data_IF_656081704244
#
_entry.id   IF_656081704244
#
_cell.length_a   1.000
_cell.length_b   1.000
_cell.length_c   1.000
_cell.angle_alpha   90.00
_cell.angle_beta   90.00
_cell.angle_gamma   90.00
#
_symmetry.space_group_name_H-M   'P 1'
#
loop_
_entity.id
_entity.type
_entity.pdbx_description
1 polymer ?
#
# COMPACT_ATOMS: atom_id res chain seq x y z
N UNK A 1 -13.35 -10.37 -42.32
CA UNK A 1 -13.87 -11.33 -42.96
C UNK A 1 -13.45 -12.80 -41.93
N UNK A 2 -14.73 -13.27 -41.85
CA UNK A 2 -14.91 -14.71 -40.18
C UNK A 2 -13.46 -15.28 -40.83
N UNK A 3 -13.28 -15.23 -41.97
CA UNK A 3 -11.97 -16.39 -42.07
C UNK A 3 -10.78 -15.59 -41.33
N UNK A 4 -10.52 -14.80 -41.63
CA UNK A 4 -9.80 -14.23 -41.21
C UNK A 4 -9.34 -14.36 -39.81
N UNK A 5 -10.10 -13.35 -38.75
CA UNK A 5 -10.50 -13.56 -36.93
C UNK A 5 -10.40 -15.15 -36.99
N UNK A 6 -10.89 -16.25 -37.39
CA UNK A 6 -10.65 -17.37 -36.91
C UNK A 6 -9.51 -17.82 -37.60
N UNK A 7 -8.41 -17.47 -38.34
CA UNK A 7 -7.30 -17.48 -38.91
C UNK A 7 -6.25 -16.95 -37.57
N UNK A 8 -6.61 -15.63 -37.20
CA UNK A 8 -6.08 -15.02 -36.12
C UNK A 8 -6.10 -15.58 -35.22
N UNK A 9 -7.46 -16.21 -34.38
CA UNK A 9 -7.63 -17.17 -33.09
C UNK A 9 -6.63 -17.99 -33.38
N UNK A 10 -6.49 -18.84 -33.98
CA UNK A 10 -6.12 -20.43 -33.99
C UNK A 10 -4.44 -19.89 -34.74
N UNK A 11 -3.80 -19.01 -34.66
CA UNK A 11 -2.65 -18.28 -34.48
C UNK A 11 -2.18 -18.38 -33.18
N UNK A 12 -3.32 -17.32 -32.77
CA UNK A 12 -2.88 -16.72 -31.20
C UNK A 12 -2.90 -18.20 -30.63
N UNK A 13 -3.57 -18.94 -30.50
CA UNK A 13 -3.89 -20.68 -29.49
C UNK A 13 -3.10 -20.97 -29.77
N UNK A 14 -2.55 -21.40 -31.44
CA UNK A 14 -0.83 -22.09 -31.27
C UNK A 14 0.36 -21.58 -30.70
N UNK A 15 0.19 -20.15 -31.02
CA UNK A 15 1.21 -19.20 -30.38
C UNK A 15 1.94 -19.53 -28.65
N UNK A 16 0.63 -19.49 -28.21
CA UNK A 16 0.13 -19.55 -26.70
C UNK A 16 0.57 -20.73 -25.84
N UNK A 17 0.48 -21.82 -26.66
CA UNK A 17 0.32 -22.81 -26.39
C UNK A 17 2.04 -23.75 -26.84
N UNK A 18 2.65 -23.29 -27.75
CA UNK A 18 4.09 -23.19 -27.71
C UNK A 18 4.89 -22.55 -26.81
N UNK A 19 3.92 -21.51 -26.33
CA UNK A 19 5.16 -20.82 -25.25
C UNK A 19 4.73 -21.49 -23.57
N UNK A 20 3.50 -22.03 -23.46
CA UNK A 20 3.47 -22.94 -22.31
C UNK A 20 4.35 -23.97 -22.43
N UNK A 21 4.54 -24.77 -24.12
CA UNK A 21 5.69 -25.76 -23.79
C UNK A 21 7.04 -25.04 -23.06
N UNK A 22 7.94 -23.66 -24.28
CA UNK A 22 8.73 -23.41 -23.62
C UNK A 22 8.86 -23.02 -22.30
N UNK A 23 7.78 -22.26 -21.48
CA UNK A 23 7.65 -22.04 -20.06
C UNK A 23 8.15 -23.22 -19.35
N UNK A 24 7.25 -24.67 -19.65
CA UNK A 24 7.33 -25.51 -18.94
C UNK A 24 8.51 -26.19 -18.72
N UNK A 25 9.45 -26.32 -20.23
CA UNK A 25 10.47 -26.92 -20.23
C UNK A 25 11.30 -26.48 -19.42
N UNK A 26 11.74 -25.10 -19.60
CA UNK A 26 12.26 -24.44 -18.53
C UNK A 26 11.85 -24.16 -17.47
N UNK A 27 10.94 -24.68 -16.76
CA UNK A 27 10.75 -24.48 -15.25
C UNK A 27 10.50 -23.20 -14.70
N UNK A 28 9.66 -22.60 -15.53
CA UNK A 28 9.07 -21.37 -15.67
C UNK A 28 7.88 -21.25 -15.19
N UNK A 29 6.76 -20.17 -14.96
CA UNK A 29 5.34 -20.13 -14.65
C UNK A 29 4.95 -20.23 -16.46
N UNK A 30 3.75 -21.37 -16.40
CA UNK A 30 3.44 -21.52 -17.58
C UNK A 30 1.78 -20.66 -17.72
N UNK A 31 1.41 -20.40 -16.53
CA UNK A 31 0.32 -19.40 -16.26
C UNK A 31 0.88 -17.95 -17.20
N UNK A 32 2.25 -17.95 -17.28
CA UNK A 32 2.82 -16.50 -17.73
C UNK A 32 2.55 -15.86 -19.29
N UNK A 33 2.36 -17.48 -19.89
CA UNK A 33 2.67 -17.71 -21.65
C UNK A 33 1.22 -16.37 -22.14
N UNK A 34 0.09 -16.33 -21.38
CA UNK A 34 -0.73 -15.33 -22.30
C UNK A 34 -0.49 -13.85 -21.99
N UNK A 35 0.32 -13.71 -21.16
CA UNK A 35 0.60 -12.61 -20.79
C UNK A 35 1.90 -11.82 -21.85
N UNK A 36 2.51 -12.55 -21.58
CA UNK A 36 3.84 -12.84 -22.82
C UNK A 36 3.64 -12.67 -23.94
N UNK A 37 2.09 -13.45 -24.77
CA UNK A 37 2.14 -13.53 -25.70
C UNK A 37 1.20 -12.40 -25.82
N UNK A 38 0.57 -11.84 -25.45
CA UNK A 38 0.14 -10.34 -25.46
C UNK A 38 1.04 -9.09 -25.72
N UNK A 39 1.81 -9.17 -25.24
CA UNK A 39 3.08 -8.38 -25.16
C UNK A 39 3.73 -8.33 -26.51
N UNK A 40 4.81 -9.84 -26.79
CA UNK A 40 5.44 -10.09 -27.94
C UNK A 40 5.30 -10.82 -28.97
N UNK A 41 4.28 -11.28 -28.67
CA UNK A 41 3.08 -11.99 -30.00
C UNK A 41 4.19 -13.47 -29.96
N UNK A 42 4.50 -13.61 -31.71
CA UNK A 42 5.54 -14.42 -32.19
C UNK A 42 6.67 -14.79 -31.63
N UNK A 43 7.31 -13.50 -31.11
CA UNK A 43 8.44 -13.41 -30.42
C UNK A 43 8.86 -13.65 -28.81
N UNK A 44 7.97 -13.74 -28.57
CA UNK A 44 7.69 -14.33 -26.72
C UNK A 44 8.82 -14.93 -26.38
N UNK A 45 9.04 -16.14 -27.07
CA UNK A 45 10.13 -16.79 -26.82
C UNK A 45 11.96 -15.69 -27.02
N UNK A 46 11.89 -15.58 -28.11
CA UNK A 46 13.69 -14.55 -28.64
C UNK A 46 13.67 -13.71 -27.20
N UNK A 47 12.34 -12.66 -26.85
CA UNK A 47 12.15 -11.70 -25.99
C UNK A 47 13.03 -12.63 -24.49
N UNK A 48 12.49 -13.41 -24.25
CA UNK A 48 12.99 -13.99 -23.08
C UNK A 48 14.17 -14.57 -23.10
N UNK A 49 14.45 -15.01 -24.41
CA UNK A 49 16.00 -15.64 -24.39
C UNK A 49 17.11 -14.41 -24.25
N UNK A 50 16.67 -13.02 -24.86
CA UNK A 50 17.16 -12.27 -24.24
C UNK A 50 17.35 -11.22 -23.45
N UNK A 51 16.34 -11.36 -22.63
CA UNK A 51 16.32 -11.23 -21.51
C UNK A 51 15.01 -11.77 -20.61
N UNK A 52 15.41 -12.80 -20.13
CA UNK A 52 15.08 -13.37 -19.46
C UNK A 52 14.56 -13.05 -17.86
N UNK A 53 15.27 -11.66 -17.53
CA UNK A 53 14.74 -10.94 -16.19
C UNK A 53 13.70 -9.88 -16.06
N UNK A 54 13.24 -10.01 -17.54
CA UNK A 54 12.24 -9.60 -17.75
C UNK A 54 10.83 -9.89 -16.57
N UNK A 55 10.69 -11.40 -16.43
CA UNK A 55 9.81 -12.06 -15.90
C UNK A 55 9.71 -11.31 -14.19
N UNK A 56 10.95 -11.20 -13.98
CA UNK A 56 10.77 -10.86 -12.52
C UNK A 56 10.18 -9.08 -11.91
N UNK A 57 9.77 -8.59 -13.79
CA UNK A 57 9.00 -7.32 -13.05
C UNK A 57 7.82 -7.73 -12.46
N UNK A 58 7.31 -7.03 -11.27
CA UNK A 58 6.02 -7.71 -10.76
C UNK A 58 5.16 -7.39 -11.79
N UNK A 59 5.16 -6.97 -12.69
CA UNK A 59 4.02 -7.14 -13.65
C UNK A 59 3.74 -8.81 -14.23
N UNK A 60 4.69 -9.32 -14.42
CA UNK A 60 4.55 -11.00 -14.43
C UNK A 60 4.94 -11.72 -12.88
N UNK A 61 5.91 -10.99 -12.47
CA UNK A 61 6.14 -12.13 -10.76
C UNK A 61 6.13 -13.30 -10.71
N UNK A 62 6.88 -13.70 -11.22
CA UNK A 62 8.36 -14.95 -11.52
C UNK A 62 9.28 -14.72 -10.68
N UNK A 63 9.06 -15.86 -10.17
CA UNK A 63 10.34 -15.88 -8.97
C UNK A 63 11.51 -15.81 -9.23
N UNK A 64 12.18 -15.14 -8.79
CA UNK A 64 13.80 -15.12 -9.18
C UNK A 64 14.58 -15.82 -9.31
N UNK A 65 14.70 -17.63 -8.25
CA UNK A 65 15.08 -18.17 -8.55
C UNK A 65 15.13 -18.99 -9.54
N UNK A 66 13.82 -19.31 -10.03
CA UNK A 66 13.54 -19.67 -11.56
C UNK A 66 14.10 -19.37 -12.42
N UNK A 67 14.08 -17.65 -12.31
CA UNK A 67 14.14 -16.70 -13.62
C UNK A 67 16.12 -17.04 -13.86
N UNK A 68 16.46 -16.86 -12.61
CA UNK A 68 17.96 -16.42 -12.64
C UNK A 68 18.56 -17.91 -13.30
N UNK A 69 17.81 -19.25 -11.98
CA UNK A 69 18.08 -20.73 -13.02
C UNK A 69 18.36 -20.86 -14.78
N UNK A 70 16.97 -20.10 -15.32
CA UNK A 70 16.97 -20.52 -16.78
C UNK A 70 17.92 -18.69 -17.08
N UNK A 71 18.29 -17.64 -16.87
CA UNK A 71 19.06 -17.00 -17.41
C UNK A 71 20.73 -17.90 -17.72
N UNK A 72 21.21 -18.50 -16.89
CA UNK A 72 21.98 -19.53 -16.48
C UNK A 72 21.98 -20.42 -17.53
N UNK A 73 20.95 -21.06 -17.76
CA UNK A 73 21.14 -22.38 -18.59
C UNK A 73 21.21 -21.71 -20.31
N UNK A 74 20.98 -20.05 -20.76
CA UNK A 74 20.98 -19.24 -21.24
C UNK A 74 22.60 -18.78 -21.53
N UNK A 75 23.69 -19.24 -20.68
CA UNK A 75 24.79 -19.06 -20.50
C UNK A 75 25.12 -17.55 -20.51
N UNK A 76 24.14 -16.92 -19.71
CA UNK A 76 24.43 -15.46 -19.65
C UNK A 76 25.56 -15.45 -18.52
N UNK A 77 26.52 -14.35 -18.71
CA UNK A 77 27.50 -13.77 -17.71
C UNK A 77 27.10 -13.86 -16.15
N UNK A 78 27.64 -14.67 -15.42
CA UNK A 78 26.86 -14.42 -13.64
C UNK A 78 27.15 -12.78 -13.54
N UNK A 79 28.13 -12.12 -14.09
CA UNK A 79 27.94 -10.30 -13.92
C UNK A 79 27.32 -9.74 -14.90
N UNK A 80 26.19 -10.58 -15.37
CA UNK A 80 25.99 -9.64 -16.45
C UNK A 80 24.74 -8.63 -15.65
N UNK A 81 24.63 -7.11 -16.54
CA UNK A 81 24.28 -6.36 -15.67
C UNK A 81 22.41 -6.17 -15.62
N UNK A 82 21.84 -7.03 -16.01
CA UNK A 82 20.50 -7.50 -16.06
C UNK A 82 20.46 -8.36 -14.74
N UNK A 83 21.44 -9.26 -14.36
CA UNK A 83 21.00 -9.85 -13.91
C UNK A 83 21.40 -9.61 -12.35
N UNK A 84 22.11 -8.61 -11.99
CA UNK A 84 22.53 -7.97 -10.86
C UNK A 84 21.65 -6.52 -10.33
N UNK A 85 20.91 -6.30 -11.85
CA UNK A 85 19.86 -5.17 -11.18
C UNK A 85 18.63 -5.95 -10.98
N UNK A 86 18.04 -6.93 -11.72
CA UNK A 86 17.19 -7.44 -11.35
C UNK A 86 17.37 -8.31 -9.51
N UNK A 87 18.39 -8.66 -9.54
CA UNK A 87 18.93 -9.30 -8.25
C UNK A 87 18.42 -8.63 -6.53
N UNK A 88 19.01 -6.90 -7.10
CA UNK A 88 19.06 -5.66 -6.19
C UNK A 88 17.61 -5.57 -5.97
N UNK A 89 16.65 -5.37 -7.26
CA UNK A 89 15.57 -5.01 -6.99
C UNK A 89 14.56 -6.06 -6.33
N UNK A 90 14.83 -7.45 -6.80
CA UNK A 90 14.43 -8.54 -5.92
C UNK A 90 14.36 -8.31 -4.59
N UNK A 91 15.96 -8.13 -4.03
CA UNK A 91 16.02 -8.08 -2.47
C UNK A 91 15.01 -6.89 -2.09
N UNK A 92 15.37 -5.42 -2.59
CA UNK A 92 14.63 -4.63 -2.24
C UNK A 92 12.89 -5.25 -2.16
N UNK A 93 12.15 -5.57 -3.32
CA UNK A 93 10.68 -6.33 -3.16
C UNK A 93 10.68 -7.16 -2.05
N UNK A 94 11.68 -8.46 -1.78
CA UNK A 94 11.28 -9.19 -0.82
C UNK A 94 11.16 -8.66 0.99
N UNK A 95 12.14 -7.50 0.94
CA UNK A 95 11.96 -6.63 1.78
C UNK A 95 10.80 -5.71 2.04
N UNK A 96 10.54 -5.25 1.69
CA UNK A 96 8.85 -5.08 1.45
C UNK A 96 7.84 -6.16 1.75
N UNK A 97 8.12 -7.28 1.59
CA UNK A 97 6.95 -8.17 1.90
C UNK A 97 6.91 -8.60 3.92
N UNK A 98 8.12 -7.94 3.76
CA UNK A 98 8.89 -8.04 5.60
C UNK A 98 8.58 -6.97 6.34
N UNK A 99 7.95 -5.84 5.51
CA UNK A 99 7.02 -4.62 6.64
C UNK A 99 8.50 -3.90 6.26
N UNK A 100 9.23 -3.63 5.32
CA UNK A 100 9.79 -2.79 5.22
C UNK A 100 9.97 -1.83 3.99
N UNK A 101 10.00 -0.53 4.66
CA UNK A 101 9.59 0.30 2.86
C UNK A 101 10.78 0.60 2.32
N UNK A 102 11.86 0.72 3.07
CA UNK A 102 13.38 0.59 2.62
C UNK A 102 14.66 -0.41 2.97
N UNK A 103 15.79 -0.47 2.47
CA UNK A 103 17.05 -1.31 3.07
C UNK A 103 17.92 -0.02 2.91
N UNK A 104 18.99 -0.24 4.33
CA UNK A 104 20.11 0.59 3.86
C UNK A 104 21.00 0.21 2.49
N UNK A 105 21.59 1.06 2.28
CA UNK A 105 22.39 0.42 1.05
C UNK A 105 23.61 -0.70 0.86
N UNK A 106 24.57 -0.83 2.41
CA UNK A 106 24.97 -1.32 2.85
C UNK A 106 24.80 -2.86 2.69
N UNK A 107 23.37 -3.03 3.61
CA UNK A 107 22.52 -4.15 3.38
C UNK A 107 22.34 -4.58 2.27
N UNK A 108 21.60 -3.90 1.67
CA UNK A 108 21.31 -4.15 0.17
C UNK A 108 22.28 -4.60 -0.82
N UNK A 109 23.42 -3.99 -0.57
CA UNK A 109 24.89 -4.77 -1.51
C UNK A 109 25.05 -5.70 -0.60
N UNK A 110 25.02 -5.89 0.52
CA UNK A 110 25.20 -7.31 0.79
C UNK A 110 24.85 -8.61 0.59
N UNK A 111 23.30 -8.07 1.34
CA UNK A 111 22.47 -9.09 0.84
C UNK A 111 21.68 -9.72 -1.32
N UNK A 112 22.22 -8.80 -1.98
CA UNK A 112 22.30 -9.21 -3.11
C UNK A 112 23.64 -9.52 -3.26
N UNK A 113 25.03 -9.30 -2.88
CA UNK A 113 26.32 -10.07 -3.39
C UNK A 113 26.48 -11.28 -3.02
N UNK A 114 25.64 -12.07 -1.65
CA UNK A 114 25.31 -13.26 -1.11
C UNK A 114 24.11 -14.02 -2.48
N UNK A 115 23.42 -13.42 -2.37
CA UNK A 115 22.66 -13.91 -3.34
C UNK A 115 22.69 -14.38 -4.44
N UNK A 116 23.53 -13.56 -5.13
CA UNK A 116 23.85 -13.82 -6.91
C UNK A 116 25.76 -14.83 -6.41
N UNK A 117 26.43 -14.53 -5.11
CA UNK A 117 27.39 -15.30 -5.39
C UNK A 117 28.56 -13.89 -6.40
N UNK A 118 28.73 -12.85 -5.91
CA UNK A 118 29.31 -11.75 -6.87
C UNK A 118 29.62 -10.84 -5.90
N UNK A 119 31.18 -9.97 -6.38
CA UNK A 119 31.72 -9.20 -5.44
C UNK A 119 30.79 -8.00 -5.11
N UNK A 120 31.10 -7.25 -3.93
CA UNK A 120 30.46 -6.05 -3.66
C UNK A 120 30.25 -5.02 -4.64
N UNK A 121 31.64 -4.80 -5.20
CA UNK A 121 31.84 -3.77 -6.03
C UNK A 121 30.70 -3.58 -7.17
N UNK A 122 30.50 -4.94 -7.74
CA UNK A 122 29.66 -5.30 -9.24
C UNK A 122 28.38 -4.94 -8.55
N UNK A 123 27.93 -5.22 -7.41
CA UNK A 123 26.50 -4.68 -6.75
C UNK A 123 26.38 -3.50 -6.50
N UNK A 124 27.79 -2.84 -6.52
CA UNK A 124 27.31 -1.37 -6.15
C UNK A 124 27.44 -0.46 -7.55
N UNK A 125 28.00 -0.99 -8.22
CA UNK A 125 27.96 -0.49 -9.80
C UNK A 125 26.68 -0.75 -10.19
N UNK A 126 25.56 -2.04 -10.43
CA UNK A 126 24.35 -2.15 -10.66
C UNK A 126 23.42 -1.20 -9.71
N UNK A 127 23.17 -0.96 -8.45
CA UNK A 127 22.67 -0.35 -7.50
C UNK A 127 22.59 1.70 -8.27
N UNK A 128 24.37 1.96 -8.87
CA UNK A 128 24.29 2.71 -9.12
C UNK A 128 23.79 3.38 -10.47
N UNK A 129 23.58 2.25 -11.57
CA UNK A 129 22.87 2.48 -12.72
C UNK A 129 21.20 2.52 -12.34
N UNK A 130 20.47 1.96 -11.08
CA UNK A 130 19.79 1.77 -11.40
C UNK A 130 19.09 2.90 -10.28
N UNK A 131 19.67 3.47 -9.83
CA UNK A 131 19.16 4.76 -9.36
C UNK A 131 19.67 5.89 -10.40
N UNK A 132 20.19 5.93 -11.30
CA UNK A 132 20.43 7.19 -12.45
C UNK A 132 19.47 6.29 -13.50
N UNK A 133 18.94 5.68 -13.68
CA UNK A 133 17.72 5.20 -14.60
C UNK A 133 16.04 5.58 -14.07
N UNK A 134 16.39 5.94 -12.54
CA UNK A 134 15.35 6.56 -11.70
C UNK A 134 14.72 5.16 -11.44
N UNK A 135 15.11 3.81 -11.10
CA UNK A 135 14.35 2.23 -11.22
C UNK A 135 14.93 1.98 -9.22
N UNK A 136 15.42 2.87 -8.69
CA UNK A 136 15.38 3.16 -7.24
C UNK A 136 15.88 4.25 -6.68
N UNK A 137 15.73 4.56 -5.96
CA UNK A 137 15.88 6.24 -5.09
C UNK A 137 16.74 5.77 -3.83
N UNK A 138 17.73 6.63 -3.86
CA UNK A 138 18.60 6.45 -2.72
C UNK A 138 18.40 7.88 -1.77
N UNK A 139 18.19 7.86 -0.32
CA UNK A 139 17.40 9.13 0.30
C UNK A 139 18.40 9.08 1.64
N UNK A 140 18.75 9.87 2.49
CA UNK A 140 19.10 10.16 3.70
C UNK A 140 18.31 10.05 5.00
N UNK A 141 18.11 9.03 5.15
CA UNK A 141 17.15 8.59 6.46
C UNK A 141 17.99 8.26 8.02
N UNK A 142 17.97 8.95 8.77
CA UNK A 142 18.64 9.06 9.86
C UNK A 142 20.51 8.96 10.14
N UNK A 143 20.80 9.65 8.74
CA UNK A 143 22.11 9.73 8.90
C UNK A 143 22.41 8.32 7.80
N UNK A 144 22.06 7.67 7.30
CA UNK A 144 21.96 6.35 6.39
C UNK A 144 21.50 6.02 5.45
N UNK A 145 22.51 5.94 4.39
CA UNK A 145 21.52 5.95 2.80
C UNK A 145 20.77 4.71 2.65
N UNK A 146 19.68 5.07 2.58
CA UNK A 146 17.94 4.61 2.08
C UNK A 146 17.55 3.77 0.92
N UNK A 147 17.54 3.08 0.19
CA UNK A 147 17.49 2.24 -1.00
C UNK A 147 15.80 1.95 -1.00
N UNK A 148 15.26 2.79 -1.54
CA UNK A 148 13.52 2.54 -2.31
C UNK A 148 13.21 1.96 -3.63
N UNK A 149 12.54 1.14 -3.40
CA UNK A 149 11.54 1.43 -4.99
C UNK A 149 10.70 2.53 -4.98
N UNK A 150 10.46 3.17 -5.90
CA UNK A 150 10.06 4.72 -6.26
C UNK A 150 8.51 4.58 -5.30
N UNK A 151 7.86 3.67 -6.15
CA UNK A 151 6.57 3.73 -5.72
C UNK A 151 6.50 3.90 -4.41
N UNK A 152 7.05 3.37 -3.20
CA UNK A 152 6.99 3.43 -1.94
C UNK A 152 7.98 4.88 -1.29
N UNK A 153 8.81 5.13 -1.86
CA UNK A 153 9.47 6.74 -1.94
C UNK A 153 8.22 7.51 -1.91
N UNK A 154 7.47 7.31 -3.24
CA UNK A 154 6.92 9.06 -3.33
C UNK A 154 5.25 8.66 -2.55
N UNK A 155 5.55 7.20 -2.10
CA UNK A 155 4.02 7.15 -1.38
C UNK A 155 4.39 7.50 -0.14
N UNK A 156 5.69 7.10 0.46
CA UNK A 156 6.20 7.76 2.32
C UNK A 156 6.21 9.38 1.73
N UNK A 157 6.62 10.12 1.13
CA UNK A 157 6.65 11.32 0.84
C UNK A 157 5.29 11.92 0.85
N UNK A 158 4.28 11.47 -0.11
CA UNK A 158 2.82 11.84 -0.73
C UNK A 158 2.04 11.43 0.93
N UNK A 159 2.07 10.35 1.54
CA UNK A 159 1.79 10.62 2.87
C UNK A 159 2.29 11.69 4.11
N UNK A 160 3.45 11.48 4.39
CA UNK A 160 3.95 12.68 4.99
C UNK A 160 3.24 14.03 4.79
N UNK A 161 3.53 14.75 3.57
CA UNK A 161 3.21 16.38 3.50
C UNK A 161 1.80 16.47 3.67
N UNK A 162 0.95 15.04 3.24
CA UNK A 162 -0.92 15.13 3.49
C UNK A 162 -0.87 15.21 4.91
N UNK A 163 -0.16 14.74 5.98
CA UNK A 163 -0.92 14.47 7.01
C UNK A 163 -0.35 15.98 7.70
N UNK A 164 0.68 16.37 7.14
CA UNK A 164 1.76 17.47 8.22
C UNK A 164 0.67 18.89 7.46
N UNK A 165 -0.13 18.68 6.38
CA UNK A 165 -1.67 19.91 6.28
C UNK A 165 -2.69 19.14 6.77
N UNK A 166 -2.60 17.93 7.56
CA UNK A 166 -3.87 18.19 8.09
C UNK A 166 -3.55 18.38 9.48
N UNK A 167 -2.58 18.66 10.14
CA UNK A 167 -2.07 18.33 11.39
C UNK A 167 -2.76 19.73 11.70
N UNK A 168 -3.45 20.98 11.16
CA UNK A 168 -4.38 21.91 11.89
C UNK A 168 -5.18 21.78 12.40
N UNK A 169 -5.53 23.14 13.23
CA UNK A 169 -6.84 23.34 14.26
C UNK A 169 -7.68 23.41 13.16
N UNK A 170 -9.24 23.22 13.75
CA UNK A 170 -10.36 23.77 12.57
C UNK A 170 -10.89 24.44 13.79
N UNK A 171 -12.09 25.82 13.08
CA UNK A 171 -12.83 26.58 13.77
C UNK A 171 -13.81 25.43 14.69
N UNK A 172 -13.66 25.28 15.81
CA UNK A 172 -14.84 24.82 16.70
C UNK A 172 -15.96 25.19 16.66
N UNK A 173 -17.26 24.78 16.58
CA UNK A 173 -18.36 25.61 17.42
C UNK A 173 -18.31 26.40 18.50
N UNK A 174 -18.76 27.61 18.70
CA UNK A 174 -18.95 28.09 19.83
C UNK A 174 -19.98 27.53 20.87
N UNK A 175 -20.51 26.59 20.42
CA UNK A 175 -21.32 25.48 21.54
C UNK A 175 -20.51 24.49 21.89
N UNK A 176 -19.24 23.94 21.30
CA UNK A 176 -18.76 23.29 21.43
C UNK A 176 -19.41 21.82 22.81
N UNK A 177 -18.87 22.74 24.28
CA UNK A 177 -19.22 21.43 24.93
C UNK A 177 -20.57 21.37 25.38
N UNK A 178 -21.44 22.10 24.86
CA UNK A 178 -23.14 21.81 24.99
C UNK A 178 -23.44 20.33 23.77
N UNK A 179 -22.74 20.67 22.49
CA UNK A 179 -22.87 19.35 21.73
C UNK A 179 -22.40 18.36 22.40
N UNK A 180 -20.85 18.40 23.09
CA UNK A 180 -20.40 17.44 24.04
C UNK A 180 -21.59 16.77 24.65
N UNK A 181 -21.75 17.98 25.86
CA UNK A 181 -22.87 16.93 26.82
C UNK A 181 -24.58 16.41 26.19
N UNK A 182 -24.63 16.73 25.16
CA UNK A 182 -25.87 16.25 24.28
C UNK A 182 -25.93 15.00 23.71
N UNK A 183 -24.39 15.18 23.77
CA UNK A 183 -23.23 13.50 22.79
C UNK A 183 -23.74 12.32 23.74
N UNK A 184 -22.88 12.93 25.19
CA UNK A 184 -22.97 11.91 26.44
C UNK A 184 -24.63 11.82 26.97
N UNK A 185 -25.48 13.06 26.77
CA UNK A 185 -26.86 12.13 27.17
C UNK A 185 -28.34 10.84 26.45
N UNK A 186 -27.15 11.45 24.42
CA UNK A 186 -28.02 10.99 23.75
C UNK A 186 -27.45 9.82 23.87
N UNK A 187 -26.42 8.81 24.29
CA UNK A 187 -25.87 7.68 24.44
C UNK A 187 -26.22 7.02 25.94
N UNK A 188 -27.12 7.40 27.02
CA UNK A 188 -27.28 7.20 28.12
C UNK A 188 -25.67 7.01 28.72
N UNK A 189 -24.42 8.01 28.51
CA UNK A 189 -23.45 6.94 28.72
C UNK A 189 -22.46 8.55 29.62
N UNK A 190 -21.64 8.03 30.73
CA UNK A 190 -21.12 9.23 31.14
C UNK A 190 -19.82 8.87 30.48
N UNK A 191 -18.79 9.73 29.64
CA UNK A 191 -17.66 9.61 29.49
C UNK A 191 -16.75 9.96 30.44
N UNK A 192 -15.37 9.09 30.53
CA UNK A 192 -14.20 9.34 31.30
C UNK A 192 -13.69 10.17 30.60
N UNK A 193 -12.43 11.35 31.46
CA UNK A 193 -11.86 12.49 30.96
C UNK A 193 -11.82 12.46 29.79
N UNK A 194 -10.29 11.43 29.65
CA UNK A 194 -9.68 11.45 28.74
C UNK A 194 -10.73 10.70 26.92
N UNK A 195 -12.01 10.23 27.76
CA UNK A 195 -12.59 10.17 26.48
C UNK A 195 -13.28 11.27 26.07
N UNK A 196 -13.82 11.85 26.68
CA UNK A 196 -14.51 13.48 26.85
C UNK A 196 -13.34 14.23 25.79
N UNK A 197 -12.17 14.25 26.30
CA UNK A 197 -11.69 15.13 25.32
C UNK A 197 -10.97 14.28 23.85
N UNK A 198 -10.82 13.16 23.50
CA UNK A 198 -10.71 12.64 22.37
C UNK A 198 -12.11 13.12 21.60
N UNK A 199 -13.37 13.24 22.14
CA UNK A 199 -14.73 13.81 21.56
C UNK A 199 -14.39 15.21 21.67
N UNK A 200 -14.12 15.87 21.57
CA UNK A 200 -13.79 17.76 21.69
C UNK A 200 -13.04 17.89 20.74
N UNK A 201 -11.32 16.89 20.54
CA UNK A 201 -11.23 16.99 19.96
C UNK A 201 -10.89 16.86 18.78
N UNK A 202 -12.20 15.85 18.69
CA UNK A 202 -12.87 15.61 16.75
C UNK A 202 -13.09 16.42 16.29
N UNK A 203 -13.86 17.60 17.08
CA UNK A 203 -14.44 18.67 16.56
C UNK A 203 -13.86 19.65 15.85
N UNK A 204 -11.91 19.68 16.80
CA UNK A 204 -11.37 20.97 16.54
C UNK A 204 -9.69 20.77 15.89
N UNK A 205 -9.91 19.32 15.64
CA UNK A 205 -8.85 18.79 14.79
C UNK A 205 -9.42 18.48 13.24
N UNK A 206 -8.42 18.88 12.43
CA UNK A 206 -8.12 18.23 11.04
C UNK A 206 -8.13 16.45 11.16
N UNK A 207 -6.78 16.08 11.46
CA UNK A 207 -6.18 14.84 12.27
C UNK A 207 -6.37 14.15 13.47
N UNK A 208 -7.02 13.16 13.61
CA UNK A 208 -7.09 12.65 15.66
C UNK A 208 -6.36 11.54 15.37
N UNK A 209 -5.35 11.55 16.15
CA UNK A 209 -5.15 9.77 16.67
C UNK A 209 -5.71 9.20 17.97
N UNK A 210 -6.48 8.19 17.94
CA UNK A 210 -7.10 7.63 18.96
C UNK A 210 -6.81 6.18 19.03
N UNK A 211 -5.81 6.26 20.47
CA UNK A 211 -5.30 4.94 20.74
C UNK A 211 -5.43 4.09 22.02
N UNK A 212 -5.42 3.21 22.41
CA UNK A 212 -5.34 2.48 23.28
C UNK A 212 -5.26 1.13 22.79
N UNK A 213 -5.45 0.24 24.59
CA UNK A 213 -5.31 -1.35 23.99
C UNK A 213 -6.59 -1.76 23.89
N UNK A 214 -6.89 -3.11 24.41
CA UNK A 214 -8.12 -3.69 23.91
C UNK A 214 -9.04 -3.87 25.55
N UNK A 215 -10.66 -3.07 25.33
CA UNK A 215 -11.24 -2.65 26.73
C UNK A 215 -11.10 -1.42 27.19
N UNK A 216 -10.17 -0.63 26.57
CA UNK A 216 -9.90 0.72 26.76
C UNK A 216 -11.50 2.12 26.47
N UNK A 217 -12.18 1.43 25.68
CA UNK A 217 -13.18 2.39 25.50
C UNK A 217 -12.95 3.46 24.22
N UNK A 218 -12.62 2.66 23.27
CA UNK A 218 -12.40 3.16 21.95
C UNK A 218 -13.34 3.08 21.07
N UNK A 219 -14.43 2.20 21.13
CA UNK A 219 -15.68 2.08 20.77
C UNK A 219 -16.73 2.62 21.16
N UNK A 220 -16.62 3.28 22.73
CA UNK A 220 -17.17 4.89 23.02
C UNK A 220 -16.76 5.75 22.84
N UNK A 221 -15.47 6.19 22.20
CA UNK A 221 -14.86 7.33 21.85
C UNK A 221 -15.59 7.52 20.71
N UNK A 222 -15.53 6.33 19.65
CA UNK A 222 -16.15 6.59 18.11
C UNK A 222 -17.40 6.75 18.38
N UNK A 223 -18.33 6.17 18.85
CA UNK A 223 -19.82 6.15 19.37
C UNK A 223 -20.00 7.93 19.52
N UNK A 224 -19.23 7.84 20.52
CA UNK A 224 -18.84 9.78 21.00
C UNK A 224 -18.59 10.91 20.14
N UNK A 225 -17.70 11.09 19.27
CA UNK A 225 -17.76 11.40 18.12
C UNK A 225 -18.67 11.24 17.19
N UNK A 226 -18.96 10.49 16.61
CA UNK A 226 -20.21 10.29 15.79
C UNK A 226 -21.55 10.94 16.12
N UNK A 227 -21.62 10.62 17.51
CA UNK A 227 -23.14 11.08 18.03
C UNK A 227 -22.68 13.26 17.90
N UNK A 228 -21.23 13.64 18.36
CA UNK A 228 -21.42 14.52 18.00
C UNK A 228 -21.04 15.35 16.53
N UNK A 229 -21.02 14.63 15.88
CA UNK A 229 -20.54 14.85 14.52
C UNK A 229 -22.27 14.96 14.02
N UNK A 230 -23.01 13.92 14.48
CA UNK A 230 -24.50 14.25 13.43
C UNK A 230 -25.29 15.55 14.14
N UNK A 231 -24.79 16.12 15.46
CA UNK A 231 -25.63 17.40 15.76
C UNK A 231 -24.40 18.60 14.73
N UNK A 232 -23.19 18.48 15.07
CA UNK A 232 -22.20 19.13 13.82
C UNK A 232 -23.13 19.22 12.43
N UNK A 233 -24.10 18.25 11.75
CA UNK A 233 -24.21 17.76 10.57
C UNK A 233 -23.33 17.46 9.75
N UNK A 234 -22.55 17.00 10.09
CA UNK A 234 -20.84 16.17 9.19
C UNK A 234 -21.39 15.03 8.90
N UNK A 235 -21.53 14.70 7.39
CA UNK A 235 -21.43 13.52 6.94
C UNK A 235 -20.51 12.54 6.93
N UNK A 236 -20.23 11.95 7.74
CA UNK A 236 -18.98 10.77 8.31
C UNK A 236 -19.34 8.88 7.80
N UNK A 237 -17.84 8.85 7.27
CA UNK A 237 -18.13 7.25 7.10
C UNK A 237 -17.02 6.61 7.83
N UNK A 238 -17.69 5.24 7.87
CA UNK A 238 -16.82 4.36 8.82
C UNK A 238 -16.30 3.48 7.87
N UNK A 239 -14.94 3.21 8.13
CA UNK A 239 -14.25 2.44 7.36
C UNK A 239 -12.91 1.36 8.35
N UNK A 240 -12.87 -0.28 7.87
CA UNK A 240 -11.77 -0.46 8.01
C UNK A 240 -10.97 -1.47 7.12
N UNK A 241 -9.74 -1.78 7.76
CA UNK A 241 -8.85 -2.92 6.78
C UNK A 241 -9.52 -4.32 6.41
N UNK A 242 -10.43 -4.73 7.47
CA UNK A 242 -10.51 -6.08 6.76
C UNK A 242 -12.41 -5.81 6.95
N UNK A 243 -12.88 -6.98 6.24
CA UNK A 243 -14.22 -7.49 6.48
C UNK A 243 -14.55 -7.46 7.91
N UNK A 244 -13.98 -8.78 8.34
CA UNK A 244 -14.33 -8.22 10.22
C UNK A 244 -14.32 -7.48 10.91
N UNK A 245 -13.46 -6.20 10.21
CA UNK A 245 -13.31 -5.65 11.49
C UNK A 245 -14.38 -4.41 10.94
N UNK A 246 -14.77 -4.20 9.68
CA UNK A 246 -15.33 -3.51 9.20
C UNK A 246 -17.21 -3.84 9.99
N UNK A 247 -17.34 -5.43 9.90
CA UNK A 247 -18.77 -5.88 10.29
C UNK A 247 -18.46 -5.85 11.65
N UNK A 248 -17.61 -5.27 12.81
CA UNK A 248 -17.54 -5.21 14.03
C UNK A 248 -17.98 -3.97 14.12
N UNK A 249 -17.15 -2.91 13.84
CA UNK A 249 -17.59 -1.51 13.48
C UNK A 249 -19.25 -1.44 13.24
N UNK A 250 -19.36 -1.71 12.59
CA UNK A 250 -20.83 -1.68 11.93
C UNK A 250 -21.85 -1.83 13.25
N UNK A 251 -21.82 -3.22 13.69
CA UNK A 251 -22.47 -3.74 14.77
C UNK A 251 -22.21 -2.86 15.78
N UNK A 252 -21.22 -2.35 16.40
CA UNK A 252 -20.89 -1.70 17.54
C UNK A 252 -21.35 -0.26 17.61
N UNK A 253 -21.66 0.39 16.54
CA UNK A 253 -21.68 2.05 16.21
C UNK A 253 -23.10 1.89 15.48
N UNK A 254 -24.06 0.71 15.23
CA UNK A 254 -25.05 0.52 14.16
C UNK A 254 -25.41 1.70 13.21
N UNK A 255 -24.08 1.69 12.67
CA UNK A 255 -23.73 2.54 11.60
C UNK A 255 -23.29 1.47 10.32
N UNK A 256 -23.82 1.99 8.92
CA UNK A 256 -22.79 1.16 7.77
C UNK A 256 -21.28 1.56 7.66
N UNK A 257 -20.36 0.28 7.83
CA UNK A 257 -19.29 0.24 7.82
C UNK A 257 -18.84 -0.43 6.56
N UNK A 258 -17.80 0.03 6.14
CA UNK A 258 -17.26 -0.90 4.75
C UNK A 258 -15.54 -1.02 4.86
N UNK A 259 -15.48 -1.83 4.45
CA UNK A 259 -13.59 -1.92 3.89
C UNK A 259 -12.76 -0.63 3.38
N UNK A 260 -12.04 -0.07 3.53
CA UNK A 260 -11.22 0.72 2.97
C UNK A 260 -11.41 0.45 1.40
N UNK A 261 -10.85 -1.02 0.99
CA UNK A 261 -11.11 -1.13 -0.51
C UNK A 261 -12.20 -0.88 -1.05
N UNK A 262 -13.28 -1.48 -0.24
CA UNK A 262 -14.91 -1.29 -0.84
C UNK A 262 -15.68 0.25 -0.71
N UNK A 263 -14.90 0.98 -0.23
CA UNK A 263 -14.87 2.54 0.34
C UNK A 263 -14.24 2.96 -0.89
N UNK A 264 -13.46 2.49 -1.84
CA UNK A 264 -12.24 3.55 -2.62
C UNK A 264 -13.07 3.05 -3.72
N UNK A 265 -14.08 1.76 -3.70
CA UNK A 265 -14.27 0.59 -4.99
C UNK A 265 -13.23 0.45 -5.85
N UNK A 266 -11.88 -0.80 -5.24
CA UNK A 266 -11.28 -1.02 -5.91
C UNK A 266 -11.64 -1.93 -7.14
N UNK A 267 -10.23 -1.81 -8.09
CA UNK A 267 -10.39 -2.55 -9.24
C UNK A 267 -9.53 -3.53 -9.35
N UNK A 268 -9.93 -4.56 -9.60
CA UNK A 268 -8.32 -5.33 -10.10
C UNK A 268 -8.73 -5.57 -11.42
N UNK A 269 -7.04 -4.65 -12.07
CA UNK A 269 -7.22 -4.98 -13.74
C UNK A 269 -6.54 -6.50 -14.20
N UNK A 270 -7.08 -6.99 -14.19
CA UNK A 270 -6.38 -8.57 -14.89
C UNK A 270 -5.45 -8.68 -15.98
N UNK A 271 -5.47 -7.47 -16.69
CA UNK A 271 -4.29 -6.81 -17.93
C UNK A 271 -2.95 -6.21 -17.32
N UNK A 272 -2.95 -5.82 -16.17
CA UNK A 272 -1.74 -5.00 -15.63
C UNK A 272 -1.53 -5.52 -14.51
N UNK A 273 -1.67 -6.52 -13.66
CA UNK A 273 -1.93 -7.23 -12.47
C UNK A 273 -2.06 -6.41 -11.33
N UNK A 274 -2.71 -4.75 -11.47
CA UNK A 274 -2.28 -3.98 -10.73
C UNK A 274 -3.92 -3.44 -10.08
N UNK A 275 -3.72 -3.26 -8.78
CA UNK A 275 -4.95 -2.64 -8.11
C UNK A 275 -4.93 -0.99 -8.57
N UNK A 276 -6.26 -0.74 -8.95
CA UNK A 276 -6.84 0.81 -8.95
C UNK A 276 -8.06 0.96 -8.14
N UNK A 277 -8.29 2.41 -7.67
CA UNK A 277 -9.39 2.87 -7.04
C UNK A 277 -9.97 3.38 -7.64
N UNK A 278 -11.62 3.38 -7.79
CA UNK A 278 -12.00 4.90 -8.26
C UNK A 278 -11.87 6.20 -7.63
N UNK A 279 -12.37 6.10 -6.41
CA UNK A 279 -12.13 6.93 -5.30
C UNK A 279 -10.44 7.73 -5.16
N UNK A 280 -10.36 8.88 -5.86
CA UNK A 280 -8.81 9.39 -5.79
C UNK A 280 -9.43 10.82 -5.60
N UNK A 281 -8.24 11.86 -6.18
CA UNK A 281 -7.94 13.45 -5.95
C UNK A 281 -9.18 13.62 -6.93
N UNK A 282 -9.59 13.49 -7.85
CA UNK A 282 -10.58 13.82 -8.76
C UNK A 282 -11.80 13.47 -8.61
N UNK A 283 -11.95 12.23 -8.25
CA UNK A 283 -13.36 11.53 -7.67
C UNK A 283 -13.46 11.18 -6.03
N UNK A 284 -13.28 12.91 -5.19
CA UNK A 284 -12.64 12.05 -3.73
C UNK A 284 -14.28 11.69 -2.86
N UNK A 285 -14.20 10.84 -1.88
CA UNK A 285 -15.15 10.55 -1.32
C UNK A 285 -16.24 11.66 -0.83
N UNK A 286 -17.72 11.26 -1.07
CA UNK A 286 -18.41 11.61 -0.34
C UNK A 286 -18.79 12.31 1.00
N UNK A 287 -17.54 12.54 1.80
CA UNK A 287 -17.60 12.98 2.99
C UNK A 287 -17.07 14.49 3.41
N UNK A 288 -17.58 14.49 5.00
CA UNK A 288 -16.89 15.73 5.59
C UNK A 288 -16.03 15.16 6.74
N UNK A 289 -15.81 13.78 7.25
CA UNK A 289 -15.66 13.07 7.67
C UNK A 289 -15.10 11.85 7.75
N UNK A 290 -14.13 10.75 7.75
CA UNK A 290 -13.89 9.73 8.04
C UNK A 290 -13.09 9.02 9.09
N UNK A 291 -13.90 7.89 9.39
CA UNK A 291 -13.54 7.19 10.52
C UNK A 291 -12.94 5.95 10.48
N UNK A 292 -11.58 5.58 10.47
CA UNK A 292 -10.89 4.21 9.93
C UNK A 292 -10.23 3.58 11.99
N UNK A 293 -10.83 2.28 11.52
CA UNK A 293 -10.67 1.32 12.98
C UNK A 293 -9.69 0.67 12.32
N UNK A 294 -8.63 -0.04 13.64
CA UNK A 294 -8.01 -1.00 13.06
C UNK A 294 -6.52 -0.34 12.21
N UNK A 295 -6.54 0.60 12.67
CA UNK A 295 -5.61 1.55 11.45
C UNK A 295 -4.28 0.70 11.88
N UNK A 296 -3.75 0.60 12.54
CA UNK A 296 -2.78 -0.44 12.40
C UNK A 296 -2.32 -1.69 11.69
N UNK A 297 -3.42 -2.49 10.64
CA UNK A 297 -3.38 -3.03 9.83
C UNK A 297 -3.33 -2.33 8.60
N UNK A 298 -3.62 -1.17 8.55
CA UNK A 298 -3.56 0.20 6.93
C UNK A 298 -1.53 -0.03 6.67
N UNK A 299 -1.56 -0.30 5.28
CA UNK A 299 0.11 -0.39 4.81
C UNK A 299 -0.20 1.03 4.38
N UNK A 300 0.93 1.57 3.85
CA UNK A 300 1.74 2.47 2.91
C UNK A 300 0.88 3.20 1.88
N UNK A 301 0.89 1.92 1.56
CA UNK A 301 0.02 1.69 0.12
C UNK A 301 -1.61 2.30 -0.21
N UNK A 302 -2.25 1.52 0.84
CA UNK A 302 -3.74 1.44 0.89
C UNK A 302 -3.97 2.79 2.08
N UNK A 303 -2.71 3.26 2.67
CA UNK A 303 -2.93 4.70 3.44
C UNK A 303 -3.03 5.50 2.59
N UNK A 304 -1.96 5.91 1.64
CA UNK A 304 -1.74 6.75 0.10
C UNK A 304 -2.99 6.69 -0.64
N UNK A 305 -3.44 5.35 -0.77
CA UNK A 305 -5.02 5.87 -1.59
C UNK A 305 -6.23 6.12 -0.92
N UNK A 306 -6.14 6.17 0.58
CA UNK A 306 -7.19 6.83 1.32
C UNK A 306 -7.03 8.15 1.23
N UNK A 307 -5.77 8.77 1.53
CA UNK A 307 -5.60 10.30 1.60
C UNK A 307 -5.80 11.16 0.21
N UNK A 308 -5.38 10.35 -1.06
CA UNK A 308 -5.89 10.88 -2.08
C UNK A 308 -7.29 11.16 -2.22
N UNK A 309 -8.02 10.01 -1.77
CA UNK A 309 -9.80 10.30 -1.95
C UNK A 309 -10.10 11.00 -0.59
N UNK A 310 -9.46 12.04 0.02
CA UNK A 310 -10.07 12.36 1.15
C UNK A 310 -9.92 14.33 0.77
N UNK A 311 -11.85 14.55 0.21
CA UNK A 311 -11.41 16.08 0.38
C UNK A 311 -10.53 16.88 1.18
N UNK A 312 -10.24 17.71 0.48
CA UNK A 312 -8.85 19.01 1.63
C UNK A 312 -9.15 19.04 2.94
N UNK A 313 -10.78 19.49 3.14
CA UNK A 313 -10.97 19.56 4.43
C UNK A 313 -11.65 18.59 5.03
N UNK A 314 -11.86 17.56 4.46
CA UNK A 314 -12.02 16.78 5.17
C UNK A 314 -11.28 16.14 6.46
N UNK A 315 -12.34 15.48 7.55
CA UNK A 315 -11.61 14.93 8.86
C UNK A 315 -11.36 13.50 8.72
N UNK A 316 -10.73 13.26 9.36
CA UNK A 316 -9.75 11.81 9.71
C UNK A 316 -9.61 11.61 10.98
N UNK A 317 -10.00 10.36 11.33
CA UNK A 317 -9.92 9.94 12.69
C UNK A 317 -9.39 8.82 12.39
N UNK A 318 -8.34 8.47 13.12
CA UNK A 318 -7.86 7.04 13.24
C UNK A 318 -7.40 6.28 14.56
N UNK A 319 -8.36 5.49 14.47
CA UNK A 319 -8.37 4.29 15.60
C UNK A 319 -7.77 3.23 15.35
N UNK A 320 -6.71 2.54 16.38
CA UNK A 320 -6.36 1.31 16.37
C UNK A 320 -5.31 1.00 17.80
N UNK A 321 -5.13 0.26 17.43
CA UNK A 321 -3.30 -0.02 18.93
C UNK A 321 -2.47 -0.41 18.27
N UNK A 322 -1.32 0.31 18.56
CA UNK A 322 -0.29 0.57 18.05
C UNK A 322 0.71 -0.75 18.38
N UNK A 323 0.39 -1.65 19.45
CA UNK A 323 0.87 -2.65 19.78
C UNK A 323 0.17 -4.37 19.52
N UNK A 324 -1.16 -4.18 18.30
CA UNK A 324 -1.48 -5.12 17.85
C UNK A 324 -0.54 -5.38 16.75
N UNK A 325 -1.06 -6.63 15.82
CA UNK A 325 -0.17 -6.67 14.90
C UNK A 325 -0.22 -5.94 13.88
N UNK A 326 1.27 -5.21 13.20
CA UNK A 326 1.20 -4.83 11.77
C UNK A 326 0.51 -4.90 10.73
N UNK A 327 0.60 -4.11 10.22
CA UNK A 327 0.07 -4.27 8.53
C UNK A 327 1.05 -5.90 7.90
N UNK A 328 0.35 -6.10 7.05
CA UNK A 328 1.01 -7.35 6.09
C UNK A 328 1.91 -6.77 5.08
N UNK A 329 1.33 -5.48 4.42
CA UNK A 329 2.07 -5.25 3.74
C UNK A 329 3.14 -3.72 4.07
N UNK A 330 3.77 -2.85 3.48
CA UNK A 330 5.09 -2.37 4.11
C UNK A 330 4.78 -1.24 4.83
N UNK A 331 5.30 -1.07 5.96
CA UNK A 331 5.20 0.74 6.76
C UNK A 331 4.51 0.03 7.83
N UNK A 332 4.77 0.70 8.62
CA UNK A 332 3.87 0.85 10.11
C UNK A 332 3.75 1.83 10.41
N UNK A 333 2.69 2.67 9.61
CA UNK A 333 2.48 3.95 9.44
C UNK A 333 1.79 4.78 10.64
N UNK A 334 0.93 3.96 11.50
CA UNK A 334 0.31 4.23 12.63
C UNK A 334 1.30 4.33 13.78
N UNK A 335 2.10 3.35 13.80
CA UNK A 335 2.87 3.28 15.11
C UNK A 335 4.13 4.34 14.81
N UNK A 336 4.14 4.72 13.48
CA UNK A 336 4.89 5.59 13.02
C UNK A 336 4.71 7.24 13.14
N UNK A 337 3.35 7.35 12.95
CA UNK A 337 2.67 8.45 13.24
C UNK A 337 2.78 8.79 14.96
N UNK A 338 1.94 7.97 15.64
CA UNK A 338 2.28 8.38 16.99
C UNK A 338 3.40 8.74 17.47
N UNK A 339 4.76 8.15 17.34
CA UNK A 339 6.21 8.03 17.69
C UNK A 339 6.47 9.50 17.30
N UNK A 340 6.12 10.00 16.06
CA UNK A 340 6.29 11.26 15.54
C UNK A 340 6.33 12.26 16.45
N UNK A 341 5.17 12.28 17.31
CA UNK A 341 4.72 13.42 17.77
C UNK A 341 3.86 14.70 17.04
N UNK A 342 3.61 14.49 15.64
CA UNK A 342 3.39 15.71 15.32
C UNK A 342 2.09 15.53 14.82
N UNK A 343 1.21 14.58 14.93
CA UNK A 343 -0.43 14.27 14.94
C UNK A 343 -1.06 14.26 16.54
N UNK A 344 -2.04 15.20 16.72
CA UNK A 344 -2.36 14.99 18.07
C UNK A 344 -3.05 13.34 18.39
N UNK A 345 -2.82 12.86 19.53
CA UNK A 345 -3.07 11.88 19.84
C UNK A 345 -4.16 11.60 21.26
#
# INVERSE_FOLDING_TARGET
>A
SKAAEMSASFRRQSGVRRLIEFLTIHRLPPELAVRLYRIYGPDAQDALRDDPYLLVDPYYGADFAAVDAFALELELPADDERRVEAGVLFELSFNLNHGHTFIPAEKLCAATAALLSLEPEIIRAGMTRLSEQGRMVVDRVAGLEACYLPQFYEAEEYVCRRILQMTGELEAPSNLESLVDRAEQSQSLTYAAQQREAIRMAAQRQLLIVTGGPGTGKTTVMSGILALYDQMKVKTLLAAPTGRAAKRLAECTGREASTIHRLLESQFDEETGMMSFFHDEDEPLPCDALIVDETSMVDLQLMTALLRALKPKCRLILVGDPDQLPSVGAGNLFADLIRSGRVET
#
